data_IF_972681184458
#
_entry.id   IF_972681184458
#
_cell.length_a   1.000
_cell.length_b   1.000
_cell.length_c   1.000
_cell.angle_alpha   90.00
_cell.angle_beta   90.00
_cell.angle_gamma   90.00
#
_symmetry.space_group_name_H-M   'P 1'
#
loop_
_entity.id
_entity.type
_entity.pdbx_description
1 polymer ?
#
# COMPACT_ATOMS: atom_id res chain seq x y z
N UNK A 1 28.88 9.46 99.43
CA UNK A 1 29.28 8.89 97.77
C UNK A 1 28.30 8.78 97.23
N UNK A 2 27.24 9.27 96.55
CA UNK A 2 25.99 9.38 95.84
C UNK A 2 26.49 9.12 94.07
N UNK A 3 25.85 7.77 93.80
CA UNK A 3 26.12 7.39 92.23
C UNK A 3 24.61 8.17 91.84
N UNK A 4 24.86 8.64 90.46
CA UNK A 4 23.47 8.92 89.93
C UNK A 4 23.54 8.34 88.55
N UNK A 5 22.78 7.40 88.68
CA UNK A 5 22.15 6.89 87.27
C UNK A 5 21.37 7.69 86.20
N UNK A 6 22.05 7.78 85.39
CA UNK A 6 21.61 8.43 83.53
C UNK A 6 20.12 7.05 82.73
N UNK A 7 19.68 7.88 83.12
CA UNK A 7 18.21 6.97 81.88
C UNK A 7 18.80 7.90 80.55
N UNK A 8 18.66 6.57 79.89
CA UNK A 8 19.15 6.85 78.48
C UNK A 8 17.31 6.33 78.04
N UNK A 9 16.31 7.42 77.42
CA UNK A 9 15.74 7.33 76.31
C UNK A 9 15.50 6.58 75.11
N UNK A 10 15.70 5.53 74.60
CA UNK A 10 15.44 5.10 73.61
C UNK A 10 14.49 5.50 72.97
N UNK A 11 14.32 6.76 71.92
CA UNK A 11 13.27 7.37 70.72
C UNK A 11 13.35 5.98 69.56
N UNK A 12 12.41 5.19 69.72
CA UNK A 12 11.87 4.22 68.42
C UNK A 12 11.04 5.05 67.48
N UNK A 13 11.49 5.47 66.22
CA UNK A 13 11.34 5.80 65.13
C UNK A 13 10.55 4.98 64.08
N UNK A 14 8.78 4.84 64.44
CA UNK A 14 8.03 4.14 63.36
C UNK A 14 8.07 5.11 61.71
N UNK A 15 8.86 4.44 60.94
CA UNK A 15 8.60 5.04 59.99
C UNK A 15 8.05 4.46 59.62
N UNK A 16 6.32 4.74 59.07
CA UNK A 16 5.74 4.68 57.74
C UNK A 16 5.97 4.56 56.27
N UNK A 17 6.16 3.16 55.96
CA UNK A 17 6.48 3.06 55.08
C UNK A 17 4.93 3.45 54.09
N UNK A 18 4.66 4.42 53.30
CA UNK A 18 3.71 4.50 52.24
C UNK A 18 3.98 3.79 50.83
N UNK A 19 3.51 2.40 51.04
CA UNK A 19 3.59 1.80 49.72
C UNK A 19 2.52 2.06 48.71
N UNK A 20 3.20 3.07 47.54
CA UNK A 20 2.09 3.21 46.80
C UNK A 20 2.35 2.27 45.64
N UNK A 21 0.99 1.91 45.97
CA UNK A 21 0.37 0.70 45.13
C UNK A 21 0.21 1.11 43.81
N UNK A 22 1.03 0.65 43.02
CA UNK A 22 1.29 1.10 41.71
C UNK A 22 -0.05 0.28 41.05
N UNK A 23 -0.75 0.87 40.60
CA UNK A 23 -2.11 0.16 39.87
C UNK A 23 -2.20 -0.61 38.79
N UNK A 24 -1.79 -1.46 38.27
CA UNK A 24 -1.70 -1.93 36.94
C UNK A 24 -2.60 -1.50 35.89
N UNK A 25 -2.08 -0.70 35.06
CA UNK A 25 -2.55 0.22 34.11
C UNK A 25 -3.77 -1.00 33.33
N UNK A 26 -4.80 -0.84 33.66
CA UNK A 26 -5.55 -1.21 32.42
C UNK A 26 -5.18 -1.46 30.98
N UNK A 27 -4.54 -2.65 30.50
CA UNK A 27 -4.45 -2.40 28.91
C UNK A 27 -5.51 -2.15 28.53
N UNK A 28 -5.90 -1.15 27.46
CA UNK A 28 -6.82 -0.86 27.24
C UNK A 28 -7.65 -1.94 26.46
N UNK A 29 -9.01 -2.46 26.41
CA UNK A 29 -9.24 -3.38 25.47
C UNK A 29 -9.01 -3.52 24.19
N UNK A 30 -8.34 -4.11 23.19
CA UNK A 30 -8.25 -4.32 21.72
C UNK A 30 -9.53 -4.09 20.68
N UNK A 31 -9.16 -3.25 19.92
CA UNK A 31 -10.51 -2.78 19.40
C UNK A 31 -10.55 -4.57 18.48
N UNK A 32 -12.07 -4.75 18.00
CA UNK A 32 -12.20 -5.88 16.45
C UNK A 32 -11.93 -4.66 15.00
N UNK A 33 -10.77 -5.20 14.54
CA UNK A 33 -10.59 -5.17 13.50
C UNK A 33 -11.12 -5.86 11.82
N UNK A 34 -11.66 -5.57 11.25
CA UNK A 34 -12.16 -6.55 10.29
C UNK A 34 -11.67 -6.07 8.94
N UNK A 35 -10.85 -7.00 8.06
CA UNK A 35 -10.86 -6.79 6.35
C UNK A 35 -12.16 -6.99 5.75
N UNK A 36 -12.57 -6.74 4.70
CA UNK A 36 -13.28 -7.15 3.59
C UNK A 36 -12.50 -6.91 2.11
N UNK A 37 -11.53 -7.72 1.96
CA UNK A 37 -10.61 -8.03 1.10
C UNK A 37 -11.70 -8.22 -0.66
N UNK A 38 -10.37 -7.73 -1.73
CA UNK A 38 -11.41 -7.65 -2.91
C UNK A 38 -11.16 -9.62 -3.39
N UNK A 39 -11.22 -9.04 -4.87
CA UNK A 39 -11.46 -10.42 -5.28
C UNK A 39 -9.53 -10.75 -5.58
N UNK A 40 -8.92 -10.15 -5.22
CA UNK A 40 -7.14 -10.93 -5.49
C UNK A 40 -6.91 -11.54 -4.58
N UNK A 41 -7.59 -12.14 -3.28
CA UNK A 41 -7.04 -13.07 -2.60
C UNK A 41 -6.52 -12.41 -1.55
N UNK A 42 -6.46 -12.87 0.02
CA UNK A 42 -5.22 -12.46 0.86
C UNK A 42 -3.89 -13.18 0.57
N UNK A 43 -3.39 -14.04 -0.27
CA UNK A 43 -2.30 -14.63 -0.43
C UNK A 43 -1.94 -13.70 -2.03
N UNK A 44 -1.92 -12.40 -2.54
CA UNK A 44 -1.81 -11.85 -3.67
C UNK A 44 -0.11 -11.71 -3.31
N UNK A 45 0.72 -11.46 -2.64
CA UNK A 45 1.75 -11.15 -2.74
C UNK A 45 1.45 -9.52 -2.84
N UNK A 46 1.17 -8.56 -2.97
CA UNK A 46 1.36 -7.50 -2.83
C UNK A 46 0.00 -6.88 -2.12
N UNK A 47 -0.99 -6.63 -2.36
CA UNK A 47 -2.41 -5.45 -1.88
C UNK A 47 -2.80 -6.20 -1.15
N UNK A 48 -3.68 -7.04 -1.03
CA UNK A 48 -4.12 -7.59 -0.03
C UNK A 48 -3.78 -8.51 1.22
N UNK A 49 -2.50 -8.82 0.44
CA UNK A 49 -1.60 -9.43 1.78
C UNK A 49 -0.55 -8.13 2.46
N UNK A 50 -0.24 -7.39 1.55
CA UNK A 50 0.03 -5.88 2.52
C UNK A 50 -0.99 -5.36 3.38
N UNK A 51 -2.06 -5.41 3.21
CA UNK A 51 -3.51 -4.83 3.96
C UNK A 51 -3.63 -6.17 5.33
N UNK A 52 -3.55 -7.26 4.84
CA UNK A 52 -3.71 -8.71 6.01
C UNK A 52 -2.46 -8.14 7.17
N UNK A 53 -1.31 -8.22 6.43
CA UNK A 53 0.06 -8.14 7.43
C UNK A 53 -0.18 -7.04 7.91
N UNK A 54 -0.21 -5.89 7.62
CA UNK A 54 -0.89 -4.29 8.50
C UNK A 54 -1.79 -4.75 9.64
N UNK A 55 -3.12 -5.06 9.14
CA UNK A 55 -3.49 -5.69 10.24
C UNK A 55 -3.51 -6.38 11.37
N UNK A 56 -2.38 -7.65 10.78
CA UNK A 56 -1.68 -8.28 11.75
C UNK A 56 -0.88 -7.36 12.94
N UNK A 57 0.20 -6.78 12.31
CA UNK A 57 1.14 -6.08 12.98
C UNK A 57 0.18 -5.05 13.97
N UNK A 58 -0.51 -4.83 14.02
CA UNK A 58 -1.33 -4.14 15.24
C UNK A 58 -1.50 -4.76 16.42
N UNK A 59 -0.92 -3.66 17.11
CA UNK A 59 -1.30 -3.74 18.99
C UNK A 59 -2.15 -3.67 19.58
N UNK A 60 -2.89 -2.88 19.08
CA UNK A 60 -3.98 -2.42 19.47
C UNK A 60 -5.64 -2.65 19.00
N UNK A 61 -5.59 -3.88 18.06
CA UNK A 61 -6.65 -4.55 17.72
C UNK A 61 -6.29 -6.13 18.04
N UNK A 62 -7.34 -6.96 17.65
CA UNK A 62 -7.60 -7.92 17.07
C UNK A 62 -7.89 -8.10 15.29
N UNK A 63 -7.44 -8.74 14.74
CA UNK A 63 -8.03 -8.70 12.96
C UNK A 63 -8.50 -10.22 12.84
N UNK A 64 -9.14 -10.30 11.67
CA UNK A 64 -9.75 -11.11 11.02
C UNK A 64 -10.03 -10.50 9.71
N UNK A 65 -10.10 -11.52 8.46
CA UNK A 65 -10.38 -10.88 7.26
C UNK A 65 -11.77 -12.08 6.16
N UNK A 66 -12.34 -11.59 5.61
CA UNK A 66 -13.46 -12.41 4.23
C UNK A 66 -12.56 -11.79 3.20
N UNK A 67 -12.35 -12.55 2.34
CA UNK A 67 -11.75 -12.34 1.12
C UNK A 67 -12.97 -12.74 0.55
N UNK A 68 -13.24 -11.99 -0.90
CA UNK A 68 -14.27 -12.20 -2.21
C UNK A 68 -14.29 -12.90 -3.32
N UNK A 69 -14.41 -13.87 -3.46
CA UNK A 69 -14.63 -14.68 -4.91
C UNK A 69 -15.23 -13.57 -6.01
N UNK A 70 -16.25 -12.75 -5.57
CA UNK A 70 -16.48 -12.18 -6.73
C UNK A 70 -17.15 -10.73 -5.81
N UNK A 71 -17.62 -9.60 -6.75
CA UNK A 71 -18.34 -8.70 -6.12
C UNK A 71 -19.81 -8.73 -5.73
N UNK A 72 -20.20 -9.93 -5.64
CA UNK A 72 -21.41 -10.20 -4.98
C UNK A 72 -21.31 -10.20 -3.68
N UNK A 73 -19.98 -10.86 -3.31
CA UNK A 73 -19.23 -11.09 -2.05
C UNK A 73 -19.49 -9.88 -1.11
N UNK A 74 -18.92 -9.04 -1.69
CA UNK A 74 -19.02 -7.46 -0.60
C UNK A 74 -19.57 -7.22 0.62
N UNK A 75 -20.98 -7.12 -0.21
CA UNK A 75 -21.83 -6.59 0.94
C UNK A 75 -22.03 -7.96 1.65
N UNK A 76 -22.62 -9.14 1.57
CA UNK A 76 -22.38 -10.35 2.50
C UNK A 76 -21.43 -10.01 3.73
N UNK A 77 -20.10 -10.29 3.36
CA UNK A 77 -18.89 -10.06 4.23
C UNK A 77 -19.08 -8.84 5.02
N UNK A 78 -19.47 -7.88 4.56
CA UNK A 78 -19.50 -6.84 5.11
C UNK A 78 -19.95 -6.87 6.02
N UNK A 79 -21.50 -7.34 5.90
CA UNK A 79 -22.47 -7.78 7.07
C UNK A 79 -22.24 -8.71 7.78
N UNK A 80 -21.82 -9.42 7.78
CA UNK A 80 -20.90 -10.47 8.78
C UNK A 80 -20.00 -9.82 9.21
N UNK A 81 -19.49 -8.92 9.41
CA UNK A 81 -18.65 -8.27 10.43
C UNK A 81 -19.09 -7.27 10.64
N UNK A 82 -20.48 -6.36 10.60
CA UNK A 82 -21.01 -5.63 11.16
C UNK A 82 -21.85 -6.51 12.22
N UNK A 83 -22.72 -7.70 12.32
CA UNK A 83 -23.12 -8.97 12.83
C UNK A 83 -22.03 -9.11 14.26
N UNK A 84 -20.96 -9.24 13.49
CA UNK A 84 -19.56 -9.79 14.98
C UNK A 84 -19.46 -8.51 15.83
N UNK A 85 -19.85 -7.73 15.39
CA UNK A 85 -19.91 -6.22 16.36
C UNK A 85 -18.28 -5.85 16.08
N UNK A 86 -17.47 -5.68 14.96
CA UNK A 86 -16.67 -5.34 14.42
C UNK A 86 -16.09 -3.57 14.94
N UNK A 87 -15.22 -3.11 15.62
CA UNK A 87 -15.11 -1.66 16.10
C UNK A 87 -14.57 -0.97 14.72
N UNK A 88 -13.87 -1.36 14.23
CA UNK A 88 -13.28 -1.15 12.72
C UNK A 88 -13.40 -1.99 11.37
N UNK A 89 -14.10 -1.99 10.45
CA UNK A 89 -14.82 -2.16 9.03
C UNK A 89 -13.55 -1.70 8.06
N UNK A 90 -12.60 -2.32 7.58
CA UNK A 90 -11.81 -1.61 6.17
C UNK A 90 -12.52 -2.35 5.20
N UNK A 91 -12.63 -1.90 3.80
CA UNK A 91 -12.89 -2.38 2.78
C UNK A 91 -11.34 -1.91 1.94
N UNK A 92 -10.65 -3.40 1.44
CA UNK A 92 -9.78 -3.15 0.44
C UNK A 92 -9.68 -3.46 -0.26
N UNK A 93 -10.04 -2.52 -1.05
CA UNK A 93 -9.97 -2.24 -2.94
C UNK A 93 -10.60 -1.04 -3.30
N UNK A 94 -11.16 -0.46 -4.56
CA UNK A 94 -11.30 0.42 -5.24
C UNK A 94 -13.14 0.05 -5.65
N UNK A 95 -13.38 -1.33 -5.49
CA UNK A 95 -14.36 -1.89 -6.22
C UNK A 95 -15.12 -1.88 -5.04
N UNK A 96 -14.78 -1.85 -3.58
CA UNK A 96 -15.45 -2.09 -2.38
C UNK A 96 -16.41 -0.66 -1.96
N UNK A 97 -15.84 -0.06 -2.36
CA UNK A 97 -16.13 1.35 -2.00
C UNK A 97 -17.45 1.70 -1.22
N UNK A 98 -18.20 1.38 -2.88
CA UNK A 98 -20.02 1.49 -2.10
C UNK A 98 -20.43 0.78 -1.37
N UNK A 99 -19.89 -0.58 -1.16
CA UNK A 99 -20.57 -0.96 -0.15
C UNK A 99 -20.51 -0.82 1.26
N UNK A 100 -18.73 -0.43 1.32
CA UNK A 100 -18.24 0.05 2.70
C UNK A 100 -19.45 1.16 3.01
N UNK A 101 -19.02 2.47 2.31
CA UNK A 101 -20.27 3.58 2.16
C UNK A 101 -21.69 3.67 2.61
N UNK A 102 -22.41 2.67 1.82
CA UNK A 102 -23.55 2.21 2.27
C UNK A 102 -23.66 1.61 3.78
N UNK A 103 -22.82 0.65 4.09
CA UNK A 103 -22.97 -0.20 5.32
C UNK A 103 -22.66 0.98 6.49
N UNK A 104 -21.92 1.77 6.48
CA UNK A 104 -21.38 2.70 6.76
C UNK A 104 -22.53 3.85 6.99
N UNK A 105 -23.33 4.18 6.45
CA UNK A 105 -24.83 5.25 6.61
C UNK A 105 -25.85 4.34 7.29
N UNK A 106 -25.75 3.11 7.15
CA UNK A 106 -25.97 2.20 8.03
C UNK A 106 -26.09 1.66 9.62
N UNK A 107 -24.69 2.09 9.55
CA UNK A 107 -24.31 1.95 11.38
C UNK A 107 -23.57 2.91 11.40
N UNK A 108 -23.87 3.92 11.79
CA UNK A 108 -22.99 5.32 12.39
C UNK A 108 -22.24 4.74 13.31
N UNK A 109 -22.42 4.00 14.04
CA UNK A 109 -21.57 3.37 15.33
C UNK A 109 -20.27 2.84 15.07
N UNK A 110 -20.28 2.21 14.10
CA UNK A 110 -19.27 1.83 13.61
C UNK A 110 -18.40 2.43 12.73
N UNK A 111 -17.11 2.13 13.28
CA UNK A 111 -16.07 3.02 11.99
C UNK A 111 -15.60 2.33 11.03
N UNK A 112 -15.42 2.88 9.44
CA UNK A 112 -15.04 2.52 8.12
C UNK A 112 -14.02 3.05 7.90
N UNK A 113 -13.29 2.20 7.03
CA UNK A 113 -12.10 2.93 5.99
C UNK A 113 -12.09 1.94 4.75
N UNK A 114 -11.41 2.65 4.14
CA UNK A 114 -11.49 2.02 2.43
C UNK A 114 -10.39 2.29 1.88
N UNK A 115 -9.62 1.72 1.21
CA UNK A 115 -8.23 1.19 0.76
C UNK A 115 -8.84 1.98 -1.00
N UNK A 116 -7.86 3.03 -1.34
CA UNK A 116 -7.86 3.29 -2.74
C UNK A 116 -8.76 3.92 -3.08
N UNK A 117 -9.93 4.51 -1.82
CA UNK A 117 -10.96 5.39 -2.64
C UNK A 117 -11.40 6.56 -1.57
N UNK A 118 -11.70 7.29 -1.29
CA UNK A 118 -12.14 8.98 -0.93
C UNK A 118 -12.83 8.19 0.05
N UNK A 119 -13.81 7.37 0.41
CA UNK A 119 -15.13 6.53 0.98
C UNK A 119 -16.33 8.00 1.07
N UNK A 120 -16.43 8.76 0.29
CA UNK A 120 -17.53 9.82 -0.23
C UNK A 120 -18.75 9.06 -0.22
N UNK A 121 -19.94 9.31 -0.29
CA UNK A 121 -21.50 9.12 -0.80
C UNK A 121 -21.42 9.96 -1.88
N UNK A 122 -21.31 9.23 -3.10
CA UNK A 122 -21.32 10.63 -4.46
C UNK A 122 -22.76 9.43 -5.04
N UNK A 123 -23.45 10.75 -5.72
CA UNK A 123 -24.74 10.64 -6.77
C UNK A 123 -24.60 10.12 -7.69
N UNK A 124 -25.33 9.69 -8.55
CA UNK A 124 -25.16 9.76 -9.93
C UNK A 124 -24.30 10.70 -11.05
N UNK A 125 -24.33 12.05 -10.85
CA UNK A 125 -23.71 13.20 -11.05
C UNK A 125 -22.57 12.93 -10.37
N UNK A 126 -22.00 12.22 -9.77
CA UNK A 126 -20.76 12.65 -9.10
C UNK A 126 -20.36 13.86 -8.25
N UNK A 127 -21.74 14.52 -7.54
CA UNK A 127 -21.99 14.85 -6.38
C UNK A 127 -20.87 14.25 -5.10
N UNK A 128 -20.25 13.87 -4.70
CA UNK A 128 -19.46 13.51 -3.67
C UNK A 128 -19.58 14.05 -2.59
N UNK A 129 -19.50 13.65 -1.04
CA UNK A 129 -20.03 14.14 0.55
C UNK A 129 -19.47 12.88 0.95
N UNK A 130 -18.44 13.63 2.36
CA UNK A 130 -17.67 13.00 3.02
C UNK A 130 -19.19 12.48 3.86
N UNK A 131 -18.43 11.03 4.46
CA UNK A 131 -19.41 10.14 5.58
C UNK A 131 -18.68 9.98 6.45
N UNK A 132 -19.22 10.73 8.12
CA UNK A 132 -17.91 11.09 8.93
C UNK A 132 -17.52 9.93 9.93
N UNK A 133 -18.41 8.85 9.48
CA UNK A 133 -17.31 7.27 10.07
C UNK A 133 -16.87 6.40 8.79
N UNK A 134 -16.39 7.15 7.58
CA UNK A 134 -15.53 6.58 6.97
C UNK A 134 -14.25 7.28 6.74
N UNK A 135 -13.20 6.49 6.55
CA UNK A 135 -12.07 7.45 6.04
C UNK A 135 -11.77 6.63 5.05
N UNK A 136 -11.48 7.51 4.03
CA UNK A 136 -10.53 7.33 2.79
C UNK A 136 -9.19 7.27 2.77
N UNK A 137 -8.85 6.32 2.01
CA UNK A 137 -6.96 6.00 2.21
C UNK A 137 -6.73 6.03 0.91
N UNK A 138 -6.38 6.69 0.24
CA UNK A 138 -5.80 7.17 -1.04
C UNK A 138 -4.18 7.05 -1.28
N UNK A 139 -3.77 7.15 -2.60
CA UNK A 139 -1.98 7.00 -2.65
C UNK A 139 -1.65 7.76 -3.94
N UNK A 140 -0.73 9.04 -3.92
CA UNK A 140 -0.57 9.21 -5.31
C UNK A 140 0.41 8.27 -5.65
N UNK A 141 0.60 7.10 -6.34
CA UNK A 141 1.43 6.26 -6.97
C UNK A 141 1.98 6.52 -7.66
N UNK A 142 1.35 7.29 -8.49
CA UNK A 142 2.16 8.42 -9.36
C UNK A 142 3.26 8.84 -9.21
N UNK A 143 3.83 9.43 -8.00
CA UNK A 143 4.56 9.93 -7.46
C UNK A 143 5.89 8.41 -7.92
N UNK A 144 5.61 7.56 -6.88
CA UNK A 144 6.32 6.64 -7.00
C UNK A 144 7.08 5.86 -8.44
N UNK A 145 5.71 5.64 -8.99
CA UNK A 145 5.76 4.88 -10.29
C UNK A 145 6.57 6.00 -11.41
N UNK A 146 6.75 7.11 -11.41
CA UNK A 146 7.45 8.27 -12.21
C UNK A 146 8.55 7.98 -12.09
N UNK A 147 9.08 7.67 -10.37
CA UNK A 147 10.28 7.65 -10.38
C UNK A 147 11.23 5.73 -10.89
N UNK A 148 10.00 4.70 -10.88
CA UNK A 148 9.86 3.75 -11.48
C UNK A 148 10.12 3.71 -12.80
N UNK A 149 9.53 4.79 -13.64
CA UNK A 149 9.47 4.80 -14.83
C UNK A 149 11.00 5.29 -15.41
N UNK A 150 11.17 6.09 -14.70
CA UNK A 150 12.80 6.82 -15.06
C UNK A 150 13.91 5.93 -14.90
N UNK A 151 13.72 5.09 -13.96
CA UNK A 151 15.28 3.95 -13.88
C UNK A 151 14.61 2.98 -14.84
N UNK A 152 13.13 2.74 -15.04
CA UNK A 152 13.26 1.41 -16.03
C UNK A 152 13.79 2.58 -17.64
N UNK A 153 13.35 3.48 -18.15
CA UNK A 153 13.65 3.82 -18.61
C UNK A 153 15.83 3.88 -18.54
N UNK A 154 16.02 4.33 -18.27
CA UNK A 154 17.39 4.15 -17.88
C UNK A 154 18.16 3.15 -17.60
N UNK A 155 17.55 1.89 -17.03
CA UNK A 155 18.30 0.53 -17.32
C UNK A 155 17.60 -0.13 -18.58
N UNK A 156 16.84 0.13 -19.18
CA UNK A 156 16.88 -1.11 -20.23
C UNK A 156 17.31 -0.65 -21.56
N UNK A 157 18.20 -1.73 -22.11
CA UNK A 157 19.10 -2.15 -23.10
C UNK A 157 18.66 -1.99 -24.66
N UNK A 158 17.18 -2.77 -24.37
CA UNK A 158 16.53 -2.40 -25.97
C UNK A 158 15.97 -1.22 -26.61
N UNK A 159 15.59 -0.02 -25.33
CA UNK A 159 14.81 1.11 -25.51
C UNK A 159 13.35 0.75 -25.37
N UNK A 160 12.50 -0.43 -24.67
CA UNK A 160 11.60 -0.52 -25.00
C UNK A 160 11.06 -1.01 -23.41
N UNK A 161 9.98 -0.33 -23.04
CA UNK A 161 9.58 -0.75 -22.02
C UNK A 161 8.18 -1.12 -21.41
N UNK A 162 7.48 -2.01 -20.83
CA UNK A 162 6.00 -2.28 -20.75
C UNK A 162 5.38 -1.85 -19.62
N UNK A 163 4.24 -1.65 -19.86
CA UNK A 163 3.44 -1.87 -18.30
C UNK A 163 1.97 -2.11 -18.61
N UNK A 164 1.24 -2.81 -17.90
CA UNK A 164 -0.53 -3.33 -18.05
C UNK A 164 -1.17 -3.54 -16.44
N UNK A 165 -1.99 -3.49 -16.63
CA UNK A 165 -3.18 -3.32 -15.56
C UNK A 165 -4.04 -4.51 -14.97
N UNK A 166 -4.41 -4.87 -14.16
CA UNK A 166 -5.23 -5.53 -13.63
C UNK A 166 -6.76 -5.21 -14.16
N UNK A 167 -7.03 -4.60 -14.17
CA UNK A 167 -8.55 -3.85 -13.87
C UNK A 167 -8.20 -2.00 -14.86
N UNK A 168 -9.42 -1.30 -15.31
CA UNK A 168 -9.09 -0.07 -15.61
C UNK A 168 -9.53 1.01 -14.66
N UNK A 169 -9.51 0.61 -13.52
CA UNK A 169 -9.25 1.57 -12.24
C UNK A 169 -8.32 2.21 -12.08
N UNK A 170 -8.86 3.97 -11.95
CA UNK A 170 -8.12 4.70 -11.33
C UNK A 170 -7.07 4.58 -11.12
N UNK A 171 -7.25 4.13 -9.68
CA UNK A 171 -5.87 3.54 -8.44
C UNK A 171 -4.81 2.37 -9.40
N UNK A 172 -5.32 1.86 -10.52
CA UNK A 172 -4.43 0.91 -11.23
C UNK A 172 -3.90 2.17 -12.24
N UNK A 173 -4.10 2.79 -12.77
CA UNK A 173 -4.26 3.71 -14.19
C UNK A 173 -2.92 4.78 -13.60
N UNK A 174 -3.61 4.98 -12.52
CA UNK A 174 -2.13 5.84 -11.97
C UNK A 174 -0.91 5.86 -11.70
N UNK A 175 -0.89 4.45 -11.30
CA UNK A 175 0.75 3.62 -11.67
C UNK A 175 1.48 3.82 -12.87
N UNK A 176 0.25 3.19 -14.15
CA UNK A 176 0.76 3.19 -15.53
C UNK A 176 1.46 4.85 -15.77
N UNK A 177 0.26 5.53 -16.08
CA UNK A 177 0.65 6.97 -16.05
C UNK A 177 1.89 7.39 -15.27
N UNK A 178 2.11 7.34 -13.91
CA UNK A 178 3.22 7.64 -13.24
C UNK A 178 4.84 6.81 -14.02
N UNK A 179 4.58 5.60 -14.64
CA UNK A 179 5.47 5.36 -15.20
C UNK A 179 5.70 5.65 -16.24
N UNK A 180 4.65 6.04 -17.26
CA UNK A 180 5.17 6.36 -18.60
C UNK A 180 5.22 7.67 -18.71
N UNK A 181 5.47 8.77 -17.66
CA UNK A 181 5.67 9.91 -17.53
C UNK A 181 6.84 9.80 -16.71
N UNK A 182 7.20 9.06 -15.99
CA UNK A 182 8.57 8.82 -15.73
C UNK A 182 10.15 8.66 -17.23
N UNK A 183 9.15 7.67 -17.83
CA UNK A 183 9.66 7.30 -18.95
C UNK A 183 10.29 8.70 -20.01
N UNK A 184 9.00 9.29 -20.13
CA UNK A 184 9.25 10.64 -20.90
C UNK A 184 9.90 11.98 -20.41
N UNK A 185 10.18 11.73 -18.87
CA UNK A 185 10.77 12.72 -18.50
C UNK A 185 12.39 12.27 -18.65
N UNK A 186 12.71 10.83 -18.27
CA UNK A 186 14.43 10.49 -18.57
C UNK A 186 14.52 10.60 -20.48
N UNK A 187 13.50 10.59 -21.31
CA UNK A 187 13.70 10.89 -22.72
C UNK A 187 14.32 11.84 -22.69
N UNK A 188 13.64 13.07 -22.18
CA UNK A 188 13.92 14.76 -22.05
C UNK A 188 15.21 15.15 -21.98
N UNK A 189 15.38 14.57 -20.67
CA UNK A 189 16.30 14.66 -19.76
C UNK A 189 18.15 14.01 -20.60
N UNK A 190 17.72 13.29 -21.62
CA UNK A 190 19.24 12.28 -21.82
C UNK A 190 18.83 12.46 -23.74
N UNK A 191 18.00 12.81 -24.05
CA UNK A 191 17.89 13.11 -25.92
C UNK A 191 17.99 11.59 -26.12
N UNK A 192 16.73 10.37 -25.56
CA UNK A 192 16.54 9.41 -25.66
C UNK A 192 14.95 9.09 -26.48
N UNK A 193 15.12 8.49 -26.74
CA UNK A 193 13.38 7.77 -27.34
C UNK A 193 12.60 5.95 -27.06
N UNK A 194 12.82 6.24 -25.52
CA UNK A 194 12.67 4.53 -24.55
C UNK A 194 11.19 5.00 -25.50
N UNK A 195 10.72 3.73 -25.30
CA UNK A 195 9.47 3.38 -25.54
C UNK A 195 8.31 2.72 -24.55
N UNK A 196 6.85 3.40 -24.32
CA UNK A 196 6.34 2.37 -23.22
C UNK A 196 5.40 1.50 -24.28
N UNK A 197 5.07 0.71 -23.77
CA UNK A 197 4.22 -0.60 -24.62
C UNK A 197 3.05 -0.88 -23.33
N UNK A 198 1.92 -0.76 -24.22
CA UNK A 198 0.69 -1.15 -23.37
C UNK A 198 0.07 -0.34 -22.38
N UNK A 199 0.52 0.92 -22.35
CA UNK A 199 0.00 2.00 -22.00
C UNK A 199 0.32 3.38 -22.81
N UNK A 200 -0.37 4.54 -22.68
CA UNK A 200 -0.04 5.92 -23.08
C UNK A 200 -1.25 6.71 -22.58
N UNK A 201 -0.82 7.63 -21.92
CA UNK A 201 -1.69 8.58 -21.02
C UNK A 201 -2.57 9.26 -22.25
N UNK A 202 -2.05 9.92 -23.18
CA UNK A 202 -2.91 10.49 -23.83
C UNK A 202 -4.14 9.68 -24.76
N UNK A 203 -4.07 8.56 -24.92
CA UNK A 203 -4.83 7.53 -25.11
C UNK A 203 -5.01 6.60 -24.20
N UNK A 204 -5.60 6.21 -23.27
CA UNK A 204 -6.16 5.55 -22.12
C UNK A 204 -7.02 4.28 -22.37
N UNK A 205 -8.00 4.67 -23.55
CA UNK A 205 -8.54 3.76 -24.07
C UNK A 205 -8.03 2.40 -24.83
N UNK A 206 -6.73 3.05 -25.23
CA UNK A 206 -5.64 1.76 -26.03
C UNK A 206 -4.90 0.93 -24.79
N UNK A 207 -5.19 1.24 -23.42
CA UNK A 207 -4.64 0.64 -22.24
C UNK A 207 -5.13 -1.18 -22.49
N UNK A 208 -3.37 -1.65 -22.30
CA UNK A 208 -3.71 -2.71 -22.25
C UNK A 208 -4.12 -3.95 -20.59
N UNK A 209 -5.37 -4.47 -20.65
CA UNK A 209 -5.53 -5.09 -19.20
C UNK A 209 -5.45 -6.80 -19.26
N UNK A 210 -5.57 -7.03 -18.48
CA UNK A 210 -5.77 -8.61 -17.88
C UNK A 210 -7.45 -8.78 -17.90
N UNK A 211 -8.06 -7.82 -17.19
CA UNK A 211 -9.69 -7.81 -17.45
C UNK A 211 -10.36 -7.98 -15.51
N UNK A 212 -9.35 -8.49 -15.00
CA UNK A 212 -9.57 -8.58 -13.30
C UNK A 212 -7.58 -8.94 -12.94
N UNK A 213 -8.06 -9.30 -11.67
CA UNK A 213 -7.07 -9.45 -10.68
C UNK A 213 -6.15 -10.96 -10.14
N UNK A 214 -6.69 -11.70 -11.18
CA UNK A 214 -6.73 -13.21 -10.61
C UNK A 214 -6.29 -14.25 -11.80
N UNK A 215 -5.85 -13.82 -13.09
CA UNK A 215 -6.36 -14.51 -14.42
C UNK A 215 -4.54 -14.48 -14.28
N UNK A 216 -3.67 -14.77 -13.94
CA UNK A 216 -2.51 -15.29 -14.38
C UNK A 216 -1.93 -15.37 -15.73
N UNK A 217 -2.57 -16.54 -16.36
CA UNK A 217 -2.41 -17.37 -17.48
C UNK A 217 -1.83 -15.80 -18.39
N UNK A 218 -3.34 -15.03 -18.33
CA UNK A 218 -3.44 -14.07 -19.73
C UNK A 218 -2.36 -13.21 -19.41
N UNK A 219 -1.83 -13.03 -18.10
CA UNK A 219 -0.84 -11.86 -17.17
C UNK A 219 0.43 -12.34 -17.98
N UNK A 220 0.39 -13.53 -17.98
CA UNK A 220 1.73 -14.30 -18.53
C UNK A 220 2.29 -14.15 -19.78
N UNK A 221 0.13 -14.35 -20.58
CA UNK A 221 0.74 -14.25 -22.09
C UNK A 221 0.97 -12.72 -22.43
N UNK A 222 0.28 -11.64 -21.67
CA UNK A 222 0.18 -10.00 -21.96
C UNK A 222 2.55 -9.75 -21.70
N UNK A 223 2.36 -10.51 -20.76
CA UNK A 223 4.03 -9.71 -20.24
C UNK A 223 5.17 -10.59 -21.54
N UNK A 224 4.79 -11.35 -22.20
CA UNK A 224 5.85 -12.37 -22.90
C UNK A 224 5.17 -11.97 -24.27
N UNK A 225 4.17 -11.56 -24.63
CA UNK A 225 3.77 -10.52 -25.74
C UNK A 225 4.91 -9.35 -25.63
N UNK A 226 4.76 -8.62 -24.55
CA UNK A 226 5.59 -7.60 -25.00
C UNK A 226 7.33 -7.76 -24.96
N UNK A 227 7.86 -9.03 -24.27
CA UNK A 227 8.97 -9.51 -24.45
C UNK A 227 9.43 -9.57 -25.62
N UNK A 228 8.50 -10.26 -26.38
CA UNK A 228 8.74 -10.75 -27.92
C UNK A 228 8.34 -9.46 -28.43
N UNK A 229 8.19 -8.28 -28.17
CA UNK A 229 8.19 -6.95 -29.10
C UNK A 229 9.23 -6.09 -28.60
N UNK A 230 10.26 -6.65 -27.62
CA UNK A 230 11.58 -6.04 -27.30
C UNK A 230 11.53 -5.31 -25.98
N UNK A 231 10.43 -5.45 -25.06
CA UNK A 231 10.59 -5.04 -23.25
C UNK A 231 11.07 -5.62 -22.96
N UNK A 232 12.10 -5.13 -22.33
CA UNK A 232 13.03 -5.61 -20.85
C UNK A 232 12.95 -5.00 -19.60
N UNK A 233 11.79 -4.26 -19.61
CA UNK A 233 11.74 -3.94 -18.20
C UNK A 233 10.21 -3.79 -18.62
N UNK A 234 9.48 -4.77 -17.60
CA UNK A 234 7.77 -4.64 -17.32
C UNK A 234 7.75 -4.20 -15.85
N UNK A 235 6.57 -3.91 -15.72
CA UNK A 235 5.55 -2.77 -14.71
C UNK A 235 4.03 -3.73 -14.72
N UNK A 236 3.89 -4.77 -14.00
CA UNK A 236 2.54 -5.24 -13.98
C UNK A 236 1.93 -4.94 -13.21
N UNK A 237 0.61 -4.12 -13.14
CA UNK A 237 0.08 -3.48 -12.07
C UNK A 237 -1.52 -4.47 -11.72
N UNK A 238 -1.34 -5.22 -10.74
CA UNK A 238 -2.53 -6.11 -10.81
C UNK A 238 -1.83 -7.30 -9.65
N UNK A 239 -1.13 -6.74 -8.37
CA UNK A 239 -0.86 -8.24 -6.98
C UNK A 239 -0.11 -8.93 -7.83
N UNK A 240 -0.44 -9.96 -7.70
CA UNK A 240 0.17 -11.89 -8.19
C UNK A 240 0.25 -11.37 -9.36
N UNK A 241 -0.65 -11.39 -10.27
CA UNK A 241 -0.31 -10.79 -12.30
C UNK A 241 0.71 -10.98 -12.81
N UNK A 242 1.86 -10.63 -11.67
CA UNK A 242 3.45 -10.43 -11.91
C UNK A 242 3.64 -11.45 -11.91
N UNK A 243 3.18 -12.41 -11.19
CA UNK A 243 4.54 -13.71 -10.42
C UNK A 243 4.81 -14.69 -11.33
N UNK A 244 4.25 -15.36 -12.41
CA UNK A 244 4.26 -15.72 -13.10
C UNK A 244 5.30 -15.48 -14.25
N UNK A 245 5.59 -14.27 -14.67
CA UNK A 245 6.35 -13.81 -15.45
C UNK A 245 7.47 -13.69 -14.49
N UNK A 246 7.17 -13.17 -13.67
CA UNK A 246 8.85 -12.83 -12.47
C UNK A 246 10.01 -13.92 -12.65
N UNK A 247 8.99 -15.22 -12.45
CA UNK A 247 9.78 -16.54 -12.29
C UNK A 247 10.38 -16.97 -14.01
N UNK A 248 9.60 -16.63 -14.88
CA UNK A 248 10.17 -16.76 -15.98
C UNK A 248 11.30 -16.15 -16.29
N UNK A 249 10.78 -14.59 -16.01
CA UNK A 249 12.16 -13.91 -16.70
C UNK A 249 13.18 -14.20 -15.52
N UNK A 250 13.58 -14.93 -14.31
CA UNK A 250 14.34 -15.62 -13.44
C UNK A 250 15.15 -16.54 -13.81
N UNK A 251 14.63 -17.26 -14.62
CA UNK A 251 14.97 -18.32 -15.42
C UNK A 251 15.91 -17.58 -16.72
N UNK A 252 15.50 -16.66 -17.27
CA UNK A 252 15.74 -16.77 -18.45
C UNK A 252 16.48 -15.02 -18.86
N UNK A 253 16.45 -14.87 -17.72
CA UNK A 253 17.19 -13.33 -17.94
C UNK A 253 17.17 -12.17 -18.49
N UNK A 254 15.95 -12.56 -19.32
CA UNK A 254 16.14 -11.52 -20.94
C UNK A 254 15.77 -9.90 -20.43
N UNK A 255 14.72 -10.27 -19.18
CA UNK A 255 14.11 -8.99 -18.55
C UNK A 255 13.70 -8.59 -16.53
N UNK A 256 13.43 -7.67 -16.66
CA UNK A 256 13.36 -7.48 -15.38
C UNK A 256 11.81 -6.84 -15.45
N UNK A 257 11.56 -7.35 -13.89
CA UNK A 257 9.99 -7.08 -13.18
C UNK A 257 9.99 -6.14 -12.39
N UNK A 258 8.96 -4.51 -12.19
CA UNK A 258 8.97 -4.18 -11.23
C UNK A 258 7.41 -4.21 -10.80
N UNK A 259 7.63 -4.82 -9.46
CA UNK A 259 6.65 -5.26 -8.43
C UNK A 259 5.58 -3.98 -8.32
N UNK A 260 4.51 -4.08 -7.35
CA UNK A 260 3.68 -2.87 -6.66
C UNK A 260 3.33 -3.26 -5.38
N UNK A 261 2.58 -2.51 -4.92
CA UNK A 261 2.35 -2.13 -3.53
C UNK A 261 3.08 -2.82 -2.35
N UNK A 262 3.50 -4.01 -1.73
CA UNK A 262 4.34 -4.14 -1.25
C UNK A 262 5.62 -4.85 -1.21
N UNK A 263 7.12 -4.54 -1.10
CA UNK A 263 8.04 -5.23 -1.80
C UNK A 263 8.53 -6.90 -1.43
N UNK A 264 8.07 -6.63 -3.01
CA UNK A 264 7.82 -8.19 -3.79
C UNK A 264 9.08 -9.57 -3.42
N UNK A 265 10.32 -8.50 -3.26
CA UNK A 265 11.88 -9.18 -2.54
C UNK A 265 10.98 -10.15 -1.73
N UNK A 266 10.64 -9.57 -0.53
CA UNK A 266 10.13 -10.18 0.59
C UNK A 266 8.79 -11.44 0.37
N UNK A 267 8.25 -11.12 -0.76
CA UNK A 267 6.97 -11.96 -0.67
C UNK A 267 7.19 -12.95 -1.59
N UNK A 268 7.90 -12.85 -2.88
CA UNK A 268 7.63 -13.99 -3.83
C UNK A 268 8.80 -15.07 -3.56
N UNK A 269 8.00 -16.36 -3.54
CA UNK A 269 9.07 -17.73 -3.29
C UNK A 269 10.00 -17.75 -4.95
N UNK A 270 9.35 -17.29 -6.09
CA UNK A 270 10.31 -17.34 -7.27
C UNK A 270 10.15 -16.42 -7.87
N UNK A 271 11.16 -15.75 -9.18
CA UNK A 271 11.30 -14.58 -9.38
C UNK A 271 11.53 -12.94 -8.64
N UNK A 272 11.82 -13.49 -7.62
CA UNK A 272 12.21 -12.28 -6.46
C UNK A 272 13.60 -11.80 -7.02
N UNK A 273 14.65 -12.81 -7.39
CA UNK A 273 15.59 -11.85 -7.89
C UNK A 273 16.15 -10.90 -9.31
N UNK A 274 14.98 -11.30 -9.83
CA UNK A 274 14.60 -10.40 -11.16
C UNK A 274 14.05 -9.19 -11.08
N UNK A 275 13.32 -9.34 -9.96
CA UNK A 275 12.79 -7.58 -9.42
C UNK A 275 13.72 -6.47 -9.52
N UNK A 276 13.58 -5.52 -10.48
CA UNK A 276 14.58 -4.46 -10.36
C UNK A 276 14.08 -3.61 -9.22
N UNK A 277 12.46 -3.13 -8.86
CA UNK A 277 12.52 -2.51 -7.56
C UNK A 277 11.30 -2.91 -7.45
N UNK A 278 10.19 -2.05 -6.46
CA UNK A 278 8.43 -2.13 -6.14
C UNK A 278 8.28 -0.80 -5.91
N UNK A 279 7.06 -0.10 -7.02
CA UNK A 279 6.12 0.79 -6.32
C UNK A 279 5.53 0.39 -5.26
N UNK A 280 6.55 1.13 -3.99
CA UNK A 280 5.21 0.59 -3.13
C UNK A 280 4.15 1.75 -2.74
N UNK A 281 3.32 1.25 -1.83
CA UNK A 281 2.32 1.67 -1.55
C UNK A 281 1.96 1.24 -0.15
N UNK A 282 1.94 2.05 1.12
CA UNK A 282 2.06 1.72 2.79
C UNK A 282 0.77 1.32 2.99
N UNK A 283 -0.23 0.44 2.36
CA UNK A 283 -1.32 0.14 2.63
C UNK A 283 -1.81 -0.32 4.11
N UNK A 284 -0.53 -1.15 4.98
CA UNK A 284 -0.54 -1.91 6.06
C UNK A 284 -0.67 -0.48 7.37
N UNK A 285 0.72 0.33 6.88
CA UNK A 285 0.70 1.27 7.84
C UNK A 285 0.07 2.68 8.02
N UNK A 286 -1.41 2.72 6.62
CA UNK A 286 -2.65 3.10 7.11
C UNK A 286 -3.60 2.30 7.35
N UNK A 287 -4.02 0.93 7.67
CA UNK A 287 -4.83 0.58 8.10
C UNK A 287 -4.33 0.83 9.75
N UNK A 288 -2.88 0.46 10.20
CA UNK A 288 -2.63 0.46 11.77
C UNK A 288 -2.68 2.00 12.40
N UNK A 289 -2.61 2.61 11.37
CA UNK A 289 -2.64 4.03 11.85
C UNK A 289 -4.42 4.49 12.10
N UNK A 290 -5.01 3.49 11.20
CA UNK A 290 -6.84 4.17 11.94
C UNK A 290 -6.88 3.41 12.92
N UNK A 291 -6.82 1.92 12.76
CA UNK A 291 -6.99 1.64 14.19
C UNK A 291 -6.54 1.90 15.14
N UNK A 292 -5.25 2.14 15.12
CA UNK A 292 -4.65 3.44 16.33
C UNK A 292 -5.82 4.29 16.69
N UNK A 293 -6.06 5.13 16.08
CA UNK A 293 -7.47 6.40 15.77
C UNK A 293 -8.52 5.94 16.82
N UNK A 294 -9.18 4.45 16.09
CA UNK A 294 -10.12 3.93 16.84
C UNK A 294 -10.05 3.64 17.90
N UNK A 295 -8.92 2.81 18.21
CA UNK A 295 -8.77 2.88 19.43
C UNK A 295 -8.79 3.58 20.79
N UNK A 296 -8.04 4.81 20.36
CA UNK A 296 -7.20 5.62 21.15
C UNK A 296 -9.07 7.32 21.43
N UNK A 297 -10.34 6.78 20.41
CA UNK A 297 -11.27 7.12 20.07
C UNK A 297 -10.85 8.72 19.15
N UNK A 298 -10.06 8.55 18.74
CA UNK A 298 -9.55 10.15 17.93
C UNK A 298 -9.96 10.03 16.67
N UNK A 299 -10.55 8.62 16.06
CA UNK A 299 -10.86 8.59 14.70
C UNK A 299 -11.86 9.84 14.06
N UNK A 300 -11.45 10.16 12.85
CA UNK A 300 -12.12 11.54 12.41
C UNK A 300 -12.10 10.88 10.77
N UNK A 301 -13.01 11.36 10.37
CA UNK A 301 -13.59 10.78 8.68
C UNK A 301 -12.65 11.26 7.43
N UNK A 302 -11.74 12.49 8.06
CA UNK A 302 -10.73 13.21 6.58
C UNK A 302 -9.90 11.53 6.06
N UNK A 303 -10.11 12.29 4.43
CA UNK A 303 -9.43 11.37 3.86
C UNK A 303 -7.81 11.32 4.15
N UNK A 304 -7.05 10.18 4.06
CA UNK A 304 -5.57 10.03 3.85
C UNK A 304 -4.93 10.19 2.66
N UNK A 305 -4.00 10.39 2.06
CA UNK A 305 -3.44 10.64 1.21
C UNK A 305 -1.81 9.85 1.40
N UNK A 306 -1.54 9.25 1.02
CA UNK A 306 -0.26 8.92 1.12
C UNK A 306 0.44 9.14 -0.21
N UNK A 307 2.04 9.46 0.30
CA UNK A 307 2.64 10.24 -0.90
C UNK A 307 4.48 10.12 -0.94
N UNK A 308 5.22 10.46 -0.95
CA UNK A 308 6.57 10.40 -0.85
C UNK A 308 6.95 11.41 0.27
N UNK A 309 6.37 12.31 0.45
CA UNK A 309 6.51 13.00 1.28
C UNK A 309 6.11 12.71 2.79
N UNK A 310 5.39 11.94 3.41
CA UNK A 310 4.77 11.41 4.57
C UNK A 310 5.05 9.98 4.04
N UNK A 311 5.75 9.37 3.33
CA UNK A 311 6.15 7.86 3.23
C UNK A 311 5.43 6.80 2.65
N UNK A 312 3.91 7.31 2.25
CA UNK A 312 2.92 6.89 2.27
C UNK A 312 2.92 5.98 0.80
N UNK A 313 3.97 6.20 0.02
CA UNK A 313 4.54 5.59 -1.25
C UNK A 313 6.05 5.87 -1.55
N UNK A 314 6.53 4.55 -2.20
CA UNK A 314 7.54 4.91 -1.94
C UNK A 314 8.55 3.85 -3.33
N UNK A 315 10.16 3.88 -4.06
CA UNK A 315 10.77 2.77 -4.17
C UNK A 315 11.31 1.96 -3.37
N UNK A 316 11.32 0.99 -3.25
CA UNK A 316 11.95 -0.62 -2.44
C UNK A 316 13.49 -0.42 -3.18
N UNK A 317 14.58 -0.73 -2.08
CA UNK A 317 15.71 -1.64 -2.43
C UNK A 317 15.62 -2.26 -3.73
N UNK A 318 16.71 -1.92 -4.38
CA UNK A 318 16.46 -2.71 -5.93
C UNK A 318 17.95 -4.13 -5.52
N UNK A 319 17.54 -4.57 -4.21
CA UNK A 319 18.11 -5.86 -3.86
C UNK A 319 19.28 -6.31 -4.97
N UNK A 320 19.13 -7.62 -5.28
CA UNK A 320 19.75 -8.40 -5.99
C UNK A 320 20.57 -7.38 -7.75
N UNK A 321 18.96 -6.65 -7.83
CA UNK A 321 19.11 -5.58 -9.20
C UNK A 321 19.81 -4.53 -9.01
N UNK A 322 20.70 -5.01 -7.80
CA UNK A 322 21.07 -3.49 -7.61
C UNK A 322 22.67 -2.70 -8.36
N UNK A 323 23.03 -3.96 -8.59
CA UNK A 323 24.22 -3.77 -9.69
C UNK A 323 24.12 -3.65 -11.39
N UNK A 324 22.86 -3.64 -11.83
CA UNK A 324 22.24 -3.36 -12.38
C UNK A 324 22.06 -1.60 -12.79
N UNK A 325 21.63 -1.38 -11.86
CA UNK A 325 21.46 0.36 -11.62
C UNK A 325 22.51 1.20 -11.61
N UNK A 326 22.99 1.57 -12.35
CA UNK A 326 24.25 2.91 -12.33
C UNK A 326 24.46 3.33 -11.16
N UNK A 327 25.57 4.05 -10.69
CA UNK A 327 25.71 4.84 -9.19
C UNK A 327 24.83 6.34 -9.61
N UNK A 328 25.23 6.82 -11.06
CA UNK A 328 24.74 7.86 -11.54
C UNK A 328 23.20 8.24 -11.44
N UNK A 329 22.62 6.94 -11.84
CA UNK A 329 21.24 6.89 -12.07
C UNK A 329 20.54 6.29 -10.53
N UNK A 330 20.58 6.08 -9.56
CA UNK A 330 20.62 6.02 -8.19
C UNK A 330 20.50 7.44 -7.80
N UNK A 331 21.77 8.37 -7.96
CA UNK A 331 21.43 9.65 -7.90
C UNK A 331 20.62 10.09 -8.27
N UNK A 332 19.81 10.27 -9.77
CA UNK A 332 19.75 10.66 -10.03
C UNK A 332 17.71 10.72 -9.77
N UNK A 333 17.42 9.34 -9.55
CA UNK A 333 16.11 8.50 -8.93
C UNK A 333 15.59 9.35 -7.24
N UNK A 334 17.45 9.59 -7.18
CA UNK A 334 16.97 10.43 -5.25
C UNK A 334 16.56 11.87 -5.71
N UNK A 335 17.55 12.65 -6.77
CA UNK A 335 17.28 14.09 -6.50
C UNK A 335 15.62 14.07 -7.25
N UNK A 336 15.14 13.34 -8.30
CA UNK A 336 13.79 13.33 -8.34
C UNK A 336 12.38 13.30 -7.54
N UNK A 337 13.11 12.28 -6.73
CA UNK A 337 12.35 12.06 -5.27
C UNK A 337 12.35 13.62 -4.44
N UNK A 338 13.32 13.64 -4.11
CA UNK A 338 13.54 15.23 -3.61
C UNK A 338 12.64 16.50 -4.03
N UNK A 339 13.17 16.44 -5.58
CA UNK A 339 12.41 17.68 -6.18
C UNK A 339 10.87 17.61 -6.72
N UNK A 340 10.56 16.14 -6.14
CA UNK A 340 8.75 15.69 -6.60
C UNK A 340 8.42 15.91 -4.69
N UNK A 341 9.12 15.81 -3.93
CA UNK A 341 8.66 16.02 -2.35
C UNK A 341 8.97 17.26 -1.78
N UNK A 342 9.86 18.48 -2.68
CA UNK A 342 9.41 19.65 -2.39
C UNK A 342 8.89 20.47 -3.32
N UNK A 343 8.03 19.76 -4.07
CA UNK A 343 7.15 20.42 -5.19
C UNK A 343 7.55 21.01 -6.61
N UNK A 344 8.42 20.93 -6.40
CA UNK A 344 9.46 21.32 -8.09
C UNK A 344 9.58 20.99 -9.21
N UNK A 345 9.06 19.51 -9.14
CA UNK A 345 8.48 18.45 -9.75
C UNK A 345 7.40 18.01 -10.12
N UNK A 346 6.77 18.06 -10.69
CA UNK A 346 5.25 17.79 -10.47
C UNK A 346 5.19 16.73 -11.65
N UNK A 347 4.46 15.56 -11.39
CA UNK A 347 4.35 13.75 -12.15
C UNK A 347 3.08 14.42 -12.78
N UNK A 348 1.62 14.42 -12.19
CA UNK A 348 0.52 14.86 -12.62
C UNK A 348 0.50 15.47 -13.93
N UNK A 349 -0.20 15.63 -14.84
CA UNK A 349 -0.76 16.64 -15.84
C UNK A 349 -1.09 17.79 -15.13
#
# INVERSE_FOLDING_TARGET
MKKSLKLIAVAASLTLITGVAVAPSAQAAKIKLCLALDTGGVDDRSFNEGAWKGAQASTVSTAEYLSAASSADFAPNIKKFVDKGCDLIVGVGFAISAEIVKSAKANPKIKYAVVDDAGEDCDANFNCKPVANVKGLTFQTDEAAFMAGYLAAGVSKTGKVATYGGAPYPTVTIFMDGYARGVDYYNKQKGKSVKVLGWDPANPKSGTFVGNFSDQTKALTISKGFEQQGADVILPVGGNLGAPYAAESEKSKKSVTIWVDSDGFGLLTAGKTILLTTVVKEIGASIKSVAKDVANKKFNGSKYVGTLKNKGVSLAPYHDQSSRVPGALKLEVRKIRDAIIAGTLKVSA
#
